data_IF_265967255730
#
_entry.id   IF_265967255730
#
_cell.length_a   1.000
_cell.length_b   1.000
_cell.length_c   1.000
_cell.angle_alpha   90.00
_cell.angle_beta   90.00
_cell.angle_gamma   90.00
#
_symmetry.space_group_name_H-M   'P 1'
#
loop_
_entity.id
_entity.type
_entity.pdbx_description
1 polymer ?
#
# COMPACT_ATOMS: atom_id res chain seq x y z
N UNK A 1 -36.46 40.21 -31.36
CA UNK A 1 -35.41 39.21 -30.20
C UNK A 1 -35.88 39.74 -28.62
N UNK A 2 -35.91 39.08 -27.83
CA UNK A 2 -36.57 39.13 -26.40
C UNK A 2 -35.04 39.59 -25.52
N UNK A 3 -35.23 40.52 -24.95
CA UNK A 3 -34.19 40.74 -24.25
C UNK A 3 -33.90 39.95 -23.51
N UNK A 4 -34.98 38.69 -22.70
CA UNK A 4 -34.94 37.66 -21.90
C UNK A 4 -34.41 36.64 -22.21
N UNK A 5 -33.93 36.61 -23.97
CA UNK A 5 -33.79 34.97 -24.08
C UNK A 5 -32.10 35.73 -24.84
N UNK A 6 -31.68 36.97 -24.75
CA UNK A 6 -30.23 37.24 -24.34
C UNK A 6 -29.63 37.16 -22.78
N UNK A 7 -30.35 37.79 -21.89
CA UNK A 7 -30.00 37.37 -20.52
C UNK A 7 -29.99 35.62 -20.21
N UNK A 8 -30.87 34.84 -20.32
CA UNK A 8 -30.66 33.72 -20.00
C UNK A 8 -29.27 32.73 -21.29
N UNK A 9 -29.10 33.50 -22.34
CA UNK A 9 -27.85 33.06 -23.05
C UNK A 9 -26.59 33.64 -22.23
N UNK A 10 -26.66 34.44 -22.12
CA UNK A 10 -25.34 35.20 -20.93
C UNK A 10 -25.21 34.28 -19.94
N UNK A 11 -26.39 34.33 -19.21
CA UNK A 11 -25.99 33.38 -17.50
C UNK A 11 -25.50 31.56 -17.81
N UNK A 12 -26.35 31.35 -19.18
CA UNK A 12 -25.65 29.74 -19.31
C UNK A 12 -24.09 30.12 -20.03
N UNK A 13 -24.01 30.84 -20.46
CA UNK A 13 -22.28 30.89 -20.93
C UNK A 13 -21.24 31.34 -19.32
N UNK A 14 -21.79 32.16 -18.66
CA UNK A 14 -20.97 32.39 -17.42
C UNK A 14 -21.41 30.98 -16.52
N UNK A 15 -22.46 30.31 -16.71
CA UNK A 15 -22.35 29.03 -15.94
C UNK A 15 -21.29 27.82 -16.80
N UNK A 16 -21.40 27.81 -17.54
CA UNK A 16 -20.50 26.97 -18.59
C UNK A 16 -19.22 27.67 -18.09
N UNK A 17 -18.35 28.43 -17.79
CA UNK A 17 -17.31 28.90 -18.16
C UNK A 17 -16.86 28.40 -16.12
N UNK A 18 -17.64 28.58 -15.39
CA UNK A 18 -17.41 28.36 -13.88
C UNK A 18 -17.28 26.68 -14.00
N UNK A 19 -18.25 26.49 -14.57
CA UNK A 19 -18.38 24.15 -14.08
C UNK A 19 -16.69 23.73 -15.27
N UNK A 20 -16.67 24.66 -16.56
CA UNK A 20 -14.77 24.24 -17.09
C UNK A 20 -13.83 24.46 -15.82
N UNK A 21 -14.21 25.29 -15.32
CA UNK A 21 -12.98 26.05 -14.00
C UNK A 21 -12.70 24.99 -13.02
N UNK A 22 -14.46 24.58 -12.43
CA UNK A 22 -14.51 23.46 -11.64
C UNK A 22 -14.04 21.92 -11.57
N UNK A 23 -14.14 22.23 -13.30
CA UNK A 23 -13.68 20.73 -13.51
C UNK A 23 -11.85 20.44 -13.81
N UNK A 24 -11.31 21.80 -14.02
CA UNK A 24 -9.99 21.50 -13.82
C UNK A 24 -9.70 21.55 -12.56
N UNK A 25 -10.04 22.19 -11.65
CA UNK A 25 -9.62 22.66 -10.31
C UNK A 25 -9.87 21.15 -9.96
N UNK A 26 -11.45 20.55 -9.92
CA UNK A 26 -11.04 18.94 -9.58
C UNK A 26 -10.03 17.56 -9.90
N UNK A 27 -9.72 18.49 -11.09
CA UNK A 27 -8.55 17.42 -11.75
C UNK A 27 -7.04 17.82 -11.15
N UNK A 28 -6.74 19.35 -10.89
CA UNK A 28 -5.54 19.29 -9.94
C UNK A 28 -5.77 18.70 -8.91
N UNK A 29 -6.34 18.62 -8.08
CA UNK A 29 -6.61 18.46 -6.47
C UNK A 29 -6.68 16.82 -6.38
N UNK A 30 -7.45 16.26 -7.77
CA UNK A 30 -7.32 14.36 -8.33
C UNK A 30 -5.21 14.42 -8.29
N UNK A 31 -5.02 15.11 -8.74
CA UNK A 31 -4.15 14.74 -9.53
C UNK A 31 -2.79 15.21 -8.14
N UNK A 32 -3.30 16.12 -7.49
CA UNK A 32 -2.13 16.49 -6.62
C UNK A 32 -2.28 15.44 -4.73
N UNK A 33 -3.42 14.92 -4.86
CA UNK A 33 -3.78 14.45 -3.54
C UNK A 33 -3.55 12.79 -3.79
N UNK A 34 -4.18 12.32 -4.80
CA UNK A 34 -4.69 10.97 -5.45
C UNK A 34 -3.67 10.00 -5.96
N UNK A 35 -2.78 10.75 -7.03
CA UNK A 35 -1.85 10.23 -7.70
C UNK A 35 -0.60 9.71 -6.88
N UNK A 36 0.18 10.70 -6.17
CA UNK A 36 0.74 10.18 -5.09
C UNK A 36 0.86 9.03 -4.30
N UNK A 37 -0.67 9.01 -4.21
CA UNK A 37 -1.15 7.48 -3.20
C UNK A 37 -0.94 6.07 -4.03
N UNK A 38 -1.54 6.54 -5.54
CA UNK A 38 -1.26 4.97 -6.29
C UNK A 38 0.19 4.61 -6.52
N UNK A 39 0.66 5.08 -6.71
CA UNK A 39 2.71 5.09 -6.74
C UNK A 39 2.99 4.49 -5.82
N UNK A 40 2.99 3.99 -4.95
CA UNK A 40 3.71 3.36 -3.64
C UNK A 40 4.49 1.93 -3.91
N UNK A 41 6.00 1.93 -3.81
CA UNK A 41 6.66 1.21 -4.05
C UNK A 41 7.07 0.81 -2.05
N UNK A 42 7.38 -0.42 -2.08
CA UNK A 42 7.87 -0.30 -0.72
C UNK A 42 8.98 -1.54 -0.71
N UNK A 43 10.11 -0.97 0.05
CA UNK A 43 11.30 -1.34 0.44
C UNK A 43 11.70 -1.90 1.63
N UNK A 44 12.19 -3.15 1.73
CA UNK A 44 12.32 -4.14 2.54
C UNK A 44 13.83 -3.57 2.90
N UNK A 45 14.04 -3.36 4.15
CA UNK A 45 15.77 -4.16 4.81
C UNK A 45 15.46 -4.80 5.81
N UNK A 46 16.98 -5.18 6.22
CA UNK A 46 17.25 -6.55 6.89
C UNK A 46 18.07 -6.07 7.36
N UNK A 47 18.34 -5.62 8.48
CA UNK A 47 19.81 -5.21 9.47
C UNK A 47 19.46 -6.20 10.94
N UNK A 48 20.56 -7.05 10.68
CA UNK A 48 20.57 -7.88 11.96
C UNK A 48 19.77 -8.82 11.45
N UNK A 49 18.17 -8.58 13.11
CA UNK A 49 17.46 -9.39 12.49
C UNK A 49 16.36 -8.72 12.68
N UNK A 50 15.95 -7.11 12.48
CA UNK A 50 14.92 -6.17 12.39
C UNK A 50 14.61 -6.39 10.87
N UNK A 51 13.58 -6.63 10.55
CA UNK A 51 13.05 -6.32 9.29
C UNK A 51 12.29 -4.69 8.99
N UNK A 52 12.68 -3.99 8.61
CA UNK A 52 12.30 -2.55 8.09
C UNK A 52 11.35 -2.31 6.95
N UNK A 53 9.90 -1.61 7.08
CA UNK A 53 9.41 -2.03 5.86
C UNK A 53 9.18 0.01 5.50
N UNK A 54 9.37 0.07 4.51
CA UNK A 54 9.49 1.74 4.51
C UNK A 54 7.74 1.39 3.05
N UNK A 55 7.36 2.33 2.76
CA UNK A 55 6.70 2.88 1.50
C UNK A 55 6.95 4.21 1.31
N UNK A 56 7.34 3.87 -0.31
CA UNK A 56 8.04 4.92 -0.99
C UNK A 56 7.26 5.74 -1.82
N UNK A 57 6.24 6.64 -1.48
CA UNK A 57 5.01 7.59 -2.15
C UNK A 57 6.30 8.28 -3.08
N UNK A 58 5.65 7.96 -4.73
CA UNK A 58 6.17 8.94 -5.91
C UNK A 58 7.68 9.08 -5.86
N UNK A 59 8.58 7.99 -5.55
CA UNK A 59 10.17 8.26 -5.64
C UNK A 59 10.50 9.33 -4.59
N UNK A 60 9.97 9.85 -3.62
CA UNK A 60 10.02 11.11 -2.84
C UNK A 60 10.09 10.75 -1.68
N UNK A 61 9.06 10.66 -1.34
CA UNK A 61 8.48 10.14 0.29
C UNK A 61 8.75 8.87 0.40
N UNK A 62 9.32 8.72 1.71
CA UNK A 62 9.92 7.77 2.59
C UNK A 62 9.05 8.12 3.77
N UNK A 63 8.21 6.80 4.23
CA UNK A 63 7.68 6.52 5.65
C UNK A 63 7.77 4.79 5.83
N UNK A 64 8.48 4.92 7.43
CA UNK A 64 8.30 3.71 7.43
C UNK A 64 7.01 3.12 8.36
N UNK A 65 7.07 1.82 7.41
CA UNK A 65 4.94 1.14 8.10
C UNK A 65 5.46 0.56 9.43
N UNK A 66 6.75 -0.25 9.43
CA UNK A 66 6.69 -1.05 10.46
C UNK A 66 8.49 -1.50 10.57
N UNK A 67 9.06 -1.66 11.94
CA UNK A 67 10.09 -2.64 12.00
C UNK A 67 9.86 -3.94 13.09
N UNK A 68 9.53 -4.92 12.56
CA UNK A 68 9.48 -6.18 13.62
C UNK A 68 10.82 -7.11 13.40
N UNK A 69 10.93 -7.53 14.49
CA UNK A 69 12.50 -8.72 14.90
C UNK A 69 11.58 -9.99 14.20
N UNK A 70 12.62 -10.13 13.12
CA UNK A 70 12.53 -11.89 12.63
C UNK A 70 12.74 -12.79 13.10
N UNK A 71 13.14 -12.79 15.00
CA UNK A 71 13.41 -14.11 15.72
C UNK A 71 12.61 -13.92 16.53
N UNK A 72 11.22 -13.23 16.85
CA UNK A 72 10.03 -13.26 17.22
C UNK A 72 8.99 -13.57 15.96
N UNK A 73 8.73 -13.74 14.89
CA UNK A 73 8.40 -14.31 13.89
C UNK A 73 7.67 -16.18 13.78
N UNK A 74 6.63 -16.22 14.11
CA UNK A 74 5.68 -17.49 14.35
C UNK A 74 5.62 -18.38 12.82
N UNK A 75 5.65 -18.00 12.17
CA UNK A 75 4.82 -18.79 10.75
C UNK A 75 5.27 -17.90 9.57
N UNK A 76 6.46 -17.95 8.47
CA UNK A 76 6.00 -17.77 7.43
C UNK A 76 5.99 -18.65 6.12
N UNK A 77 4.71 -18.44 5.10
CA UNK A 77 4.25 -18.98 4.01
C UNK A 77 4.34 -18.04 2.93
N UNK A 78 4.33 -18.61 1.24
CA UNK A 78 3.68 -18.40 0.49
C UNK A 78 2.24 -17.80 0.27
N UNK A 79 1.83 -16.77 0.09
CA UNK A 79 0.36 -16.48 0.03
C UNK A 79 -0.77 -16.92 -0.65
N UNK A 80 -0.36 -18.16 -2.20
CA UNK A 80 -0.58 -18.96 -2.37
C UNK A 80 -1.06 -20.35 -1.71
N UNK A 81 -0.38 -20.87 -0.60
CA UNK A 81 -0.08 -21.80 0.11
C UNK A 81 -1.67 -21.75 1.10
N UNK A 82 -2.09 -22.90 1.06
CA UNK A 82 -3.39 -23.24 1.86
C UNK A 82 -3.34 -23.20 3.13
N UNK A 83 -2.22 -22.84 3.79
CA UNK A 83 -1.75 -22.61 4.88
C UNK A 83 -2.74 -20.88 5.57
N UNK A 84 -2.76 -20.49 4.25
CA UNK A 84 -3.49 -18.83 4.04
C UNK A 84 -4.90 -19.17 5.02
N UNK A 85 -6.14 -19.79 3.95
CA UNK A 85 -7.26 -20.34 4.93
C UNK A 85 -7.65 -20.44 6.23
N UNK A 86 -6.54 -21.20 7.15
CA UNK A 86 -6.53 -20.90 8.66
C UNK A 86 -6.25 -19.55 9.40
N UNK A 87 -5.62 -18.59 8.27
CA UNK A 87 -4.94 -17.66 9.44
C UNK A 87 -6.07 -16.27 8.53
N UNK A 88 -6.96 -16.47 9.26
CA UNK A 88 -7.73 -15.50 9.71
C UNK A 88 -8.24 -13.87 10.66
N UNK A 89 -7.87 -14.57 11.93
CA UNK A 89 -7.82 -13.65 12.95
C UNK A 89 -6.44 -12.72 12.83
N UNK A 90 -6.12 -11.97 12.34
CA UNK A 90 -5.14 -10.93 12.96
C UNK A 90 -5.03 -9.55 12.22
N UNK A 91 -4.39 -8.55 12.74
CA UNK A 91 -4.31 -7.45 11.93
C UNK A 91 -3.26 -7.81 11.00
N UNK A 92 -4.33 -7.53 9.67
CA UNK A 92 -3.40 -7.72 8.56
C UNK A 92 -2.99 -6.17 8.33
N UNK A 93 -1.39 -6.02 7.81
CA UNK A 93 -1.13 -5.29 7.20
C UNK A 93 -0.01 -5.76 5.96
N UNK A 94 -0.89 -5.32 4.63
CA UNK A 94 -0.36 -5.29 3.44
C UNK A 94 0.58 -4.32 2.48
N UNK A 95 1.94 -4.96 2.56
CA UNK A 95 3.33 -4.26 1.69
C UNK A 95 3.75 -4.78 1.09
N UNK A 96 2.73 -5.59 0.12
CA UNK A 96 3.10 -6.66 -0.87
C UNK A 96 2.77 -5.81 -2.69
N UNK A 97 3.36 -6.26 -3.51
CA UNK A 97 3.57 -5.57 -4.42
C UNK A 97 1.97 -6.01 -5.44
N UNK A 98 0.99 -6.73 -4.81
CA UNK A 98 0.00 -7.47 -5.39
C UNK A 98 0.08 -8.07 -6.49
N UNK A 99 1.31 -8.92 -6.53
CA UNK A 99 1.53 -10.20 -7.09
C UNK A 99 1.48 -11.55 -5.78
N UNK A 100 0.82 -12.08 -6.23
CA UNK A 100 -0.23 -13.54 -4.96
C UNK A 100 1.04 -14.52 -5.16
N UNK A 101 1.69 -14.76 -6.37
CA UNK A 101 3.09 -15.60 -6.67
C UNK A 101 4.34 -15.26 -5.89
N UNK A 102 4.46 -14.76 -5.79
CA UNK A 102 5.69 -14.17 -5.29
C UNK A 102 5.92 -13.66 -3.79
N UNK A 103 4.44 -13.38 -3.34
CA UNK A 103 4.36 -12.66 -2.05
C UNK A 103 4.34 -13.94 -0.93
N UNK A 104 4.81 -13.52 0.30
CA UNK A 104 4.69 -13.64 1.47
C UNK A 104 3.89 -13.28 2.71
N UNK A 105 2.99 -14.49 3.50
CA UNK A 105 2.71 -13.65 4.89
C UNK A 105 3.71 -14.38 5.69
N UNK A 106 3.91 -13.23 6.54
CA UNK A 106 4.79 -13.80 7.71
C UNK A 106 3.48 -13.15 8.79
N UNK A 107 3.62 -13.98 10.07
CA UNK A 107 3.08 -14.01 10.81
C UNK A 107 3.68 -13.89 12.42
N UNK A 108 3.39 -12.44 13.04
CA UNK A 108 4.10 -11.97 14.73
C UNK A 108 3.20 -12.48 15.69
N UNK A 109 3.42 -12.91 16.51
CA UNK A 109 2.71 -13.06 17.71
C UNK A 109 2.64 -11.24 18.28
N UNK A 110 1.57 -11.03 18.67
CA UNK A 110 2.05 -9.94 19.24
C UNK A 110 0.45 -9.97 20.51
N UNK A 111 0.56 -9.52 21.82
CA UNK A 111 -0.19 -9.55 22.37
C UNK A 111 -1.61 -9.31 22.49
N UNK A 112 -2.53 -10.35 22.01
CA UNK A 112 -4.26 -9.99 21.90
C UNK A 112 -3.93 -10.38 20.58
N UNK A 113 -3.60 -9.80 19.41
CA UNK A 113 -4.11 -9.91 18.38
C UNK A 113 -2.29 -10.13 17.43
N UNK A 114 -2.80 -11.41 16.57
CA UNK A 114 -1.59 -11.75 15.66
C UNK A 114 -1.54 -10.53 14.42
N UNK A 115 0.10 -10.27 14.00
CA UNK A 115 0.09 -9.19 12.74
C UNK A 115 0.74 -10.39 11.84
N UNK A 116 -0.36 -10.05 10.74
CA UNK A 116 -0.65 -10.40 9.57
C UNK A 116 0.37 -9.98 8.57
N UNK A 117 1.73 -9.65 8.06
CA UNK A 117 2.48 -8.77 7.18
C UNK A 117 2.41 -9.46 6.23
N UNK A 118 1.97 -9.09 4.82
CA UNK A 118 2.40 -9.16 3.59
C UNK A 118 3.03 -8.54 3.24
N UNK A 119 4.22 -9.73 2.10
CA UNK A 119 5.24 -8.78 1.33
C UNK A 119 5.52 -9.59 0.75
N UNK A 120 6.67 -8.83 -0.60
CA UNK A 120 6.86 -9.80 -2.03
C UNK A 120 8.15 -9.32 -1.98
N UNK A 121 9.30 -10.29 -1.39
CA UNK A 121 10.41 -9.95 -1.26
C UNK A 121 11.18 -10.76 -1.99
N UNK A 122 12.04 -10.35 -2.59
CA UNK A 122 13.19 -10.90 -3.52
C UNK A 122 13.86 -12.09 -3.02
N UNK A 123 14.61 -12.56 -4.08
CA UNK A 123 15.33 -14.13 -3.53
C UNK A 123 16.44 -13.41 -2.97
N UNK A 124 16.95 -12.97 -2.95
CA UNK A 124 18.30 -12.54 -1.79
C UNK A 124 17.72 -11.88 -0.44
N UNK A 125 16.36 -11.40 -0.18
CA UNK A 125 15.97 -11.10 0.60
C UNK A 125 15.49 -11.90 1.63
N UNK A 126 14.65 -12.70 0.19
CA UNK A 126 13.78 -14.35 0.95
C UNK A 126 15.22 -15.41 1.96
N UNK A 127 15.94 -15.38 0.94
CA UNK A 127 17.18 -16.25 1.71
C UNK A 127 17.88 -15.71 2.79
N UNK A 128 17.97 -13.85 3.01
CA UNK A 128 18.46 -13.54 4.38
C UNK A 128 17.48 -13.90 5.46
N UNK A 129 15.85 -14.15 5.24
CA UNK A 129 14.76 -13.96 6.14
C UNK A 129 15.22 -15.78 6.77
N UNK A 130 15.36 -16.70 5.66
CA UNK A 130 15.37 -18.03 5.94
C UNK A 130 16.63 -17.90 6.81
N UNK A 131 17.51 -17.26 6.67
CA UNK A 131 18.72 -17.86 7.80
C UNK A 131 18.73 -17.12 9.19
N UNK A 132 18.05 -15.72 9.08
CA UNK A 132 17.67 -15.66 10.18
C UNK A 132 16.77 -16.29 10.84
N UNK A 133 15.36 -17.11 10.71
CA UNK A 133 14.22 -17.60 11.53
C UNK A 133 14.14 -18.80 10.36
N UNK A 134 15.09 -19.64 10.31
CA UNK A 134 14.87 -20.93 10.20
C UNK A 134 13.23 -21.31 10.12
N UNK A 135 13.33 -21.64 11.63
CA UNK A 135 11.86 -22.85 11.65
C UNK A 135 10.31 -21.78 11.32
N UNK A 136 10.66 -20.35 10.84
CA UNK A 136 9.20 -20.05 10.89
C UNK A 136 8.97 -20.64 8.75
N UNK A 137 9.99 -20.85 8.01
CA UNK A 137 9.72 -21.02 6.81
C UNK A 137 9.55 -22.71 6.71
N UNK A 138 9.48 -23.19 7.56
CA UNK A 138 8.97 -24.94 7.56
C UNK A 138 7.99 -25.44 7.54
#
# INVERSE_FOLDING_TARGET
INIIAIVCMLVLTLYTQFAMILVIALGFVFYYLVYPKLSVEYEYSLLNADLTVDAVYNKTKRKNILTMDIKTLETAFPTSSPKMNGQRNGKRIDCSTGDMTSSYCLIFPNSGENILLFITPDTHMLDMLKRVAPRAFM
#
